data_IF_759392921851
#
_entry.id   IF_759392921851
#
_cell.length_a   1.000
_cell.length_b   1.000
_cell.length_c   1.000
_cell.angle_alpha   90.00
_cell.angle_beta   90.00
_cell.angle_gamma   90.00
#
_symmetry.space_group_name_H-M   'P 1'
#
loop_
_entity.id
_entity.type
_entity.pdbx_description
1 polymer ?
#
# COMPACT_ATOMS: atom_id res chain seq x y z
N UNK A 1 -49.98 -30.79 34.84
CA UNK A 1 -49.48 -29.55 35.28
C UNK A 1 -48.09 -29.85 34.52
N UNK A 2 -47.90 -29.07 33.20
CA UNK A 2 -46.34 -28.88 32.74
C UNK A 2 -45.57 -30.03 32.38
N UNK A 3 -45.23 -31.27 31.46
CA UNK A 3 -44.27 -32.06 31.12
C UNK A 3 -44.11 -31.26 29.61
N UNK A 4 -44.52 -30.33 29.20
CA UNK A 4 -43.85 -30.00 28.23
C UNK A 4 -42.84 -28.70 28.18
N UNK A 5 -42.72 -27.96 29.52
CA UNK A 5 -41.95 -26.94 30.30
C UNK A 5 -40.40 -27.26 29.95
N UNK A 6 -40.30 -28.40 30.30
CA UNK A 6 -38.27 -28.75 30.43
C UNK A 6 -38.33 -29.29 29.07
N UNK A 7 -39.19 -29.37 28.54
CA UNK A 7 -38.87 -29.58 26.74
C UNK A 7 -38.54 -28.65 25.82
N UNK A 8 -39.95 -27.55 25.83
CA UNK A 8 -39.08 -26.04 25.42
C UNK A 8 -37.92 -25.49 26.47
N UNK A 9 -37.61 -25.67 27.35
CA UNK A 9 -36.30 -25.44 28.19
C UNK A 9 -34.89 -25.84 26.73
N UNK A 10 -35.36 -27.05 26.97
CA UNK A 10 -33.78 -27.80 26.41
C UNK A 10 -33.95 -27.39 24.64
N UNK A 11 -34.95 -27.21 24.26
CA UNK A 11 -34.73 -26.70 22.80
C UNK A 11 -34.47 -25.22 22.69
N UNK A 12 -34.79 -24.55 23.51
CA UNK A 12 -34.34 -23.14 23.37
C UNK A 12 -33.20 -22.74 23.53
N UNK A 13 -32.42 -23.67 24.68
CA UNK A 13 -30.82 -24.12 24.99
C UNK A 13 -30.20 -24.37 23.99
N UNK A 14 -30.84 -25.67 22.96
CA UNK A 14 -29.83 -26.22 22.15
C UNK A 14 -30.43 -25.29 20.49
N UNK A 15 -31.04 -24.29 20.66
CA UNK A 15 -31.75 -23.19 19.78
C UNK A 15 -30.29 -22.14 19.84
N UNK A 16 -30.26 -21.47 20.78
CA UNK A 16 -29.31 -20.71 21.42
C UNK A 16 -27.88 -21.05 21.35
N UNK A 17 -27.70 -22.23 21.61
CA UNK A 17 -26.32 -23.03 21.32
C UNK A 17 -25.95 -23.12 19.83
N UNK A 18 -27.00 -23.66 19.25
CA UNK A 18 -26.61 -23.67 17.92
C UNK A 18 -26.52 -22.18 16.61
N UNK A 19 -27.06 -21.25 17.62
CA UNK A 19 -27.26 -19.64 17.05
C UNK A 19 -25.59 -19.21 17.18
N UNK A 20 -24.96 -19.53 18.43
CA UNK A 20 -23.72 -19.41 19.22
C UNK A 20 -22.25 -19.78 18.45
N UNK A 21 -22.83 -21.12 17.86
CA UNK A 21 -21.92 -21.57 17.11
C UNK A 21 -21.68 -20.90 15.77
N UNK A 22 -23.10 -20.77 14.69
CA UNK A 22 -23.25 -20.03 13.91
C UNK A 22 -22.44 -18.97 13.72
N UNK A 23 -23.08 -17.96 14.86
CA UNK A 23 -22.42 -16.77 15.03
C UNK A 23 -20.81 -16.79 15.13
N UNK A 24 -20.73 -17.63 15.81
CA UNK A 24 -18.59 -18.08 15.82
C UNK A 24 -17.65 -18.31 14.64
N UNK A 25 -18.47 -19.07 13.93
CA UNK A 25 -18.15 -19.41 12.33
C UNK A 25 -18.40 -18.72 11.42
N UNK A 26 -19.37 -17.62 11.26
CA UNK A 26 -19.33 -16.46 10.83
C UNK A 26 -18.68 -15.39 11.35
N UNK A 27 -18.57 -14.96 12.17
CA UNK A 27 -17.37 -14.16 12.95
C UNK A 27 -16.05 -14.32 12.55
N UNK A 28 -15.39 -15.66 12.70
CA UNK A 28 -14.30 -16.15 12.41
C UNK A 28 -14.31 -16.47 11.09
N UNK A 29 -14.99 -16.28 9.94
CA UNK A 29 -15.21 -17.01 8.70
C UNK A 29 -15.15 -15.40 7.41
N UNK A 30 -15.64 -14.76 8.14
CA UNK A 30 -16.33 -13.61 7.17
C UNK A 30 -15.37 -11.96 7.92
N UNK A 31 -15.94 -11.95 9.63
CA UNK A 31 -15.55 -10.55 9.65
C UNK A 31 -14.64 -10.45 10.52
N UNK A 32 -13.71 -11.55 10.98
CA UNK A 32 -12.60 -11.09 11.38
C UNK A 32 -11.34 -11.11 10.02
N UNK A 33 -11.50 -12.22 9.09
CA UNK A 33 -10.73 -11.81 7.82
C UNK A 33 -10.93 -10.32 7.01
N UNK A 34 -12.11 -9.73 7.02
CA UNK A 34 -12.47 -8.72 6.76
C UNK A 34 -12.03 -7.38 6.66
N UNK A 35 -12.09 -7.65 8.73
CA UNK A 35 -12.15 -6.12 9.33
C UNK A 35 -10.25 -6.45 9.26
N UNK A 36 -9.35 -7.15 9.36
CA UNK A 36 -7.67 -7.26 8.89
C UNK A 36 -7.16 -6.80 7.43
N UNK A 37 -8.68 -7.32 6.50
CA UNK A 37 -8.08 -6.92 5.13
C UNK A 37 -8.28 -5.16 5.03
N UNK A 38 -9.42 -4.94 5.88
CA UNK A 38 -9.90 -3.42 5.80
C UNK A 38 -8.55 -2.52 6.64
N UNK A 39 -8.01 -3.04 7.54
CA UNK A 39 -7.16 -2.40 8.57
C UNK A 39 -5.43 -2.04 7.73
N UNK A 40 -5.26 -3.67 7.13
CA UNK A 40 -4.38 -3.69 5.97
C UNK A 40 -4.60 -2.22 4.69
N UNK A 41 -6.04 -2.32 3.91
CA UNK A 41 -6.00 -1.53 3.22
C UNK A 41 -5.65 0.30 3.60
N UNK A 42 -6.31 0.39 4.58
CA UNK A 42 -6.48 1.90 5.42
C UNK A 42 -4.87 2.03 5.47
N UNK A 43 -3.87 1.31 6.12
CA UNK A 43 -2.51 1.53 5.98
C UNK A 43 -1.92 1.37 4.98
N UNK A 44 -2.51 0.62 3.93
CA UNK A 44 -1.74 1.22 2.46
C UNK A 44 -1.98 2.34 1.92
N UNK A 45 -2.71 3.26 2.48
CA UNK A 45 -3.36 4.74 1.99
C UNK A 45 -3.76 4.41 0.56
N UNK A 46 -4.15 3.58 0.22
CA UNK A 46 -4.88 4.12 -1.29
C UNK A 46 -4.05 3.29 -2.42
N UNK A 47 -2.77 2.92 -1.58
CA UNK A 47 -1.80 1.82 -2.89
C UNK A 47 -2.02 0.39 -2.73
N UNK A 48 -1.53 0.10 -4.49
CA UNK A 48 -2.27 -1.92 -4.27
C UNK A 48 -1.53 -2.47 -4.00
N UNK A 49 -1.39 -3.14 -3.19
CA UNK A 49 -0.34 -4.03 -2.79
C UNK A 49 -0.02 -5.07 -3.38
N UNK A 50 1.56 -5.42 -3.95
CA UNK A 50 2.07 -6.43 -4.52
C UNK A 50 1.84 -7.69 -3.81
N UNK A 51 1.81 -7.63 -3.14
CA UNK A 51 1.77 -9.37 -2.35
C UNK A 51 1.40 -8.61 -1.04
N UNK A 52 0.45 -9.80 -0.39
CA UNK A 52 -0.95 -9.65 0.63
C UNK A 52 -0.57 -11.03 1.33
N UNK A 53 -0.90 -10.92 2.80
CA UNK A 53 -1.32 -12.02 3.55
C UNK A 53 -1.99 -11.97 4.44
N UNK A 54 -3.02 -12.46 4.70
CA UNK A 54 -3.51 -12.33 6.59
C UNK A 54 -3.73 -13.96 7.06
N UNK A 55 -3.66 -13.55 8.39
CA UNK A 55 -3.62 -14.84 8.84
C UNK A 55 -4.64 -14.68 10.14
N UNK A 56 -5.94 -15.17 9.72
CA UNK A 56 -7.24 -14.65 10.66
C UNK A 56 -7.14 -15.26 11.90
N UNK A 57 -6.26 -16.28 12.20
CA UNK A 57 -6.30 -17.15 13.36
C UNK A 57 -5.41 -16.30 14.73
N UNK A 58 -4.55 -15.84 14.43
CA UNK A 58 -3.41 -14.75 14.99
C UNK A 58 -4.10 -13.79 14.74
N UNK A 59 -4.86 -12.97 14.09
CA UNK A 59 -5.25 -11.76 14.23
C UNK A 59 -3.61 -10.74 13.48
N UNK A 60 -3.26 -11.62 12.50
CA UNK A 60 -1.82 -11.12 12.00
C UNK A 60 -2.16 -11.00 10.67
N UNK A 61 -1.41 -9.99 9.62
CA UNK A 61 -1.36 -9.74 8.45
C UNK A 61 -0.23 -8.67 7.91
N UNK A 62 0.42 -9.01 7.00
CA UNK A 62 1.35 -8.48 5.77
C UNK A 62 0.69 -8.31 4.59
N UNK A 63 1.28 -6.73 4.30
CA UNK A 63 1.62 -6.83 2.80
C UNK A 63 3.14 -5.84 1.87
N UNK A 64 2.71 -5.80 0.77
CA UNK A 64 3.90 -4.88 0.39
C UNK A 64 3.35 -4.23 -0.63
N UNK A 65 3.62 -2.83 -0.59
CA UNK A 65 3.68 -1.92 -2.30
C UNK A 65 4.86 -1.61 -2.02
N UNK A 66 5.35 -1.90 -3.47
CA UNK A 66 6.53 -1.07 -3.64
C UNK A 66 6.21 0.70 -4.37
N UNK A 67 5.86 0.52 -5.45
CA UNK A 67 5.37 1.86 -5.65
C UNK A 67 4.67 2.64 -4.50
N UNK A 68 4.32 1.99 -3.85
CA UNK A 68 2.97 2.82 -2.51
C UNK A 68 4.43 3.20 -0.85
N UNK A 69 5.91 2.63 -1.47
CA UNK A 69 6.71 2.38 -1.09
C UNK A 69 6.76 2.29 0.92
N UNK A 70 5.60 0.99 0.91
CA UNK A 70 4.81 0.76 2.28
C UNK A 70 4.72 -0.34 2.14
N UNK A 71 5.55 -1.18 3.41
CA UNK A 71 5.27 -2.47 3.99
C UNK A 71 4.45 -2.55 4.88
N UNK A 72 3.61 -2.83 4.90
CA UNK A 72 2.37 -3.03 6.23
C UNK A 72 2.59 -4.16 7.13
N UNK A 73 2.53 -3.76 8.33
CA UNK A 73 2.57 -5.40 9.43
C UNK A 73 1.58 -4.75 10.44
N UNK A 74 0.86 -6.10 10.33
CA UNK A 74 -0.39 -6.24 11.29
C UNK A 74 0.35 -6.96 12.37
N UNK A 75 0.11 -6.69 14.36
CA UNK A 75 0.14 -7.57 14.74
C UNK A 75 -0.89 -7.70 15.70
N UNK A 76 -1.77 -8.19 16.49
CA UNK A 76 -2.82 -8.42 17.05
C UNK A 76 -3.87 -7.48 16.85
N UNK A 77 -4.69 -7.47 15.49
CA UNK A 77 -5.52 -6.26 15.10
C UNK A 77 -6.26 -5.96 16.37
N UNK A 78 -6.42 -4.67 16.87
CA UNK A 78 -6.89 -4.08 17.72
C UNK A 78 -6.40 -3.68 19.11
N UNK A 79 -5.09 -4.43 18.76
CA UNK A 79 -4.51 -4.26 20.07
C UNK A 79 -2.89 -3.38 20.39
N UNK A 80 -2.61 -3.70 19.05
CA UNK A 80 -0.94 -3.48 18.86
C UNK A 80 -1.29 -1.88 17.48
N UNK A 81 -0.57 -1.32 17.49
CA UNK A 81 -0.90 -0.46 16.11
C UNK A 81 0.13 -1.25 15.36
N UNK A 82 -0.94 -0.87 13.73
CA UNK A 82 -0.08 -1.20 12.68
C UNK A 82 0.99 -0.47 12.17
N UNK A 83 1.98 -1.52 11.74
CA UNK A 83 3.53 -1.04 11.69
C UNK A 83 3.54 -0.98 10.41
N UNK A 84 4.29 0.46 9.86
CA UNK A 84 4.19 1.11 8.50
C UNK A 84 6.14 0.88 8.39
N UNK A 85 6.31 0.15 7.36
CA UNK A 85 8.31 0.03 6.97
C UNK A 85 8.12 0.97 5.51
N UNK A 86 8.94 1.32 5.17
CA UNK A 86 9.60 2.02 3.86
C UNK A 86 10.32 0.74 3.06
N UNK A 87 10.64 0.77 2.11
CA UNK A 87 11.40 -0.71 1.31
C UNK A 87 12.62 -0.26 1.56
N UNK A 88 12.88 0.70 1.92
CA UNK A 88 14.27 0.58 2.84
C UNK A 88 14.87 -0.02 3.83
N UNK A 89 13.52 0.14 4.47
CA UNK A 89 13.91 -0.63 5.99
C UNK A 89 13.42 -2.34 5.93
N UNK A 90 13.29 -2.79 4.94
CA UNK A 90 13.30 -4.06 4.34
C UNK A 90 15.01 -4.71 4.03
N UNK A 91 15.52 -5.69 5.06
CA UNK A 91 16.84 -6.58 5.08
C UNK A 91 16.30 -7.56 4.12
N UNK A 92 15.51 -8.18 4.52
CA UNK A 92 15.48 -9.71 3.51
C UNK A 92 14.02 -10.47 4.29
N UNK A 93 14.05 -11.71 3.26
CA UNK A 93 12.65 -12.85 3.79
C UNK A 93 13.56 -13.83 3.94
N UNK A 94 12.53 -14.74 5.00
CA UNK A 94 12.87 -16.51 5.07
C UNK A 94 11.44 -17.10 4.96
N UNK A 95 11.91 -17.72 4.24
CA UNK A 95 10.37 -18.94 3.82
C UNK A 95 10.96 -20.26 4.61
N UNK A 96 9.83 -20.81 5.72
CA UNK A 96 10.16 -21.95 6.49
C UNK A 96 9.09 -22.77 5.86
N UNK A 97 9.47 -24.18 5.69
CA UNK A 97 8.80 -25.25 5.37
C UNK A 97 8.73 -26.57 6.46
N UNK A 98 7.98 -26.58 7.61
CA UNK A 98 7.74 -27.52 8.46
C UNK A 98 9.13 -27.59 9.59
N UNK A 99 9.20 -25.90 9.94
CA UNK A 99 10.37 -25.21 10.42
C UNK A 99 12.19 -25.33 10.01
N UNK A 100 12.07 -25.60 8.98
CA UNK A 100 13.16 -25.51 8.02
C UNK A 100 13.30 -24.37 6.99
N UNK A 101 14.23 -23.62 7.13
CA UNK A 101 14.33 -22.62 5.88
C UNK A 101 14.48 -23.32 5.01
N UNK A 102 13.10 -23.23 4.01
CA UNK A 102 13.50 -23.54 2.34
C UNK A 102 14.03 -22.41 1.49
N UNK A 103 13.74 -21.16 1.51
CA UNK A 103 14.40 -20.27 0.90
C UNK A 103 14.76 -18.79 1.55
N UNK A 104 15.80 -18.03 1.49
CA UNK A 104 16.55 -16.71 2.35
C UNK A 104 17.30 -16.15 1.46
N UNK A 105 16.50 -15.10 1.47
CA UNK A 105 17.77 -13.58 0.75
C UNK A 105 17.95 -12.40 2.15
N UNK A 106 18.94 -12.07 2.43
CA UNK A 106 19.13 -11.04 2.70
C UNK A 106 20.12 -9.92 2.40
N UNK A 107 19.50 -8.58 2.63
CA UNK A 107 20.51 -7.86 1.46
C UNK A 107 22.47 -7.91 2.38
N UNK A 108 23.11 -8.44 1.29
CA UNK A 108 24.38 -8.18 1.74
C UNK A 108 25.02 -10.02 2.48
N UNK A 109 24.07 -10.79 2.50
CA UNK A 109 23.80 -11.98 3.44
C UNK A 109 23.69 -13.18 2.61
N UNK A 110 23.62 -14.25 2.93
CA UNK A 110 22.89 -15.50 2.68
C UNK A 110 22.01 -15.31 1.30
N UNK A 111 22.09 -16.22 0.70
CA UNK A 111 21.39 -16.71 -0.20
C UNK A 111 20.88 -18.11 -1.17
N UNK A 112 19.81 -18.59 -0.06
CA UNK A 112 19.04 -20.05 -0.62
C UNK A 112 18.00 -19.23 -1.51
N UNK A 113 17.74 -20.26 -2.85
CA UNK A 113 17.03 -19.68 -3.73
C UNK A 113 15.56 -21.02 -3.46
N UNK A 114 14.77 -20.52 -3.83
CA UNK A 114 13.29 -21.45 -3.11
C UNK A 114 13.31 -22.57 -4.31
N UNK A 115 13.96 -23.77 -4.69
CA UNK A 115 14.00 -24.62 -5.17
C UNK A 115 13.88 -26.28 -4.85
N UNK A 116 14.15 -26.25 -3.11
CA UNK A 116 13.82 -27.21 -2.52
C UNK A 116 12.17 -27.17 -1.57
N UNK A 117 11.33 -28.14 -2.39
CA UNK A 117 9.94 -28.24 -1.95
C UNK A 117 9.77 -29.33 -1.15
N UNK A 118 9.92 -29.85 -0.13
CA UNK A 118 9.45 -30.70 1.17
C UNK A 118 8.66 -31.34 0.17
N UNK A 119 8.75 -32.83 0.67
CA UNK A 119 8.08 -34.05 -0.25
C UNK A 119 6.05 -33.67 0.53
N UNK A 120 6.26 -33.43 2.25
CA UNK A 120 5.02 -32.88 2.70
C UNK A 120 5.19 -31.30 3.42
N UNK A 121 4.27 -31.04 3.11
CA UNK A 121 4.07 -29.61 3.64
C UNK A 121 2.91 -29.41 4.28
N UNK A 122 3.49 -29.81 5.92
CA UNK A 122 2.70 -29.57 7.08
C UNK A 122 2.54 -27.50 7.74
N UNK A 123 3.81 -27.47 7.75
CA UNK A 123 3.80 -25.96 7.88
C UNK A 123 4.10 -24.84 6.84
N UNK A 124 3.62 -23.98 6.70
CA UNK A 124 3.79 -23.23 5.57
C UNK A 124 3.97 -21.08 6.38
N UNK A 125 5.45 -20.75 6.58
CA UNK A 125 5.64 -19.28 7.52
C UNK A 125 6.45 -18.79 6.48
N UNK A 126 6.62 -17.25 6.68
CA UNK A 126 7.49 -16.41 6.41
C UNK A 126 7.81 -15.23 7.12
N UNK A 127 9.09 -15.23 7.25
CA UNK A 127 9.69 -14.21 8.35
C UNK A 127 10.26 -13.04 7.72
N UNK A 128 9.63 -12.08 7.54
CA UNK A 128 10.13 -10.41 7.09
C UNK A 128 11.17 -10.04 7.91
N UNK A 129 12.12 -9.67 7.27
CA UNK A 129 13.38 -8.64 8.35
C UNK A 129 13.54 -7.46 8.03
N UNK A 130 13.44 -6.55 9.02
CA UNK A 130 13.47 -5.03 8.83
C UNK A 130 14.77 -4.47 9.88
N UNK A 131 14.79 -3.30 9.41
CA UNK A 131 16.21 -2.55 10.10
C UNK A 131 15.65 -1.29 10.43
N UNK A 132 14.61 -2.38 11.90
CA UNK A 132 14.13 -1.36 13.16
C UNK A 132 14.57 -2.38 14.57
N UNK A 133 15.57 -1.68 15.01
CA UNK A 133 16.04 -2.47 16.56
C UNK A 133 15.32 -2.76 17.53
N UNK A 134 13.91 -2.13 17.44
CA UNK A 134 12.56 -2.35 18.24
C UNK A 134 12.12 -3.94 18.11
N UNK A 135 11.84 -3.96 16.63
CA UNK A 135 11.58 -5.32 15.79
C UNK A 135 12.04 -5.51 14.54
N UNK A 136 13.13 -6.11 14.63
CA UNK A 136 13.86 -6.23 14.13
C UNK A 136 13.10 -7.48 12.87
N UNK A 137 12.00 -8.18 13.00
CA UNK A 137 11.55 -9.37 12.05
C UNK A 137 10.09 -9.40 12.81
N UNK A 138 9.02 -9.90 11.81
CA UNK A 138 8.21 -10.37 11.67
C UNK A 138 7.85 -11.86 11.03
N UNK A 139 7.22 -12.79 11.56
CA UNK A 139 6.54 -14.32 11.02
C UNK A 139 5.11 -13.76 11.13
N UNK A 140 4.54 -14.55 9.84
CA UNK A 140 3.49 -14.90 9.33
C UNK A 140 3.22 -15.62 9.00
N UNK A 141 2.50 -16.60 9.51
CA UNK A 141 2.12 -18.58 9.20
C UNK A 141 0.68 -17.85 7.90
N UNK A 142 1.30 -18.99 6.84
CA UNK A 142 0.47 -18.92 5.98
C UNK A 142 -0.28 -20.27 5.59
N UNK A 143 0.34 -20.59 6.11
CA UNK A 143 -0.56 -22.46 5.76
C UNK A 143 -0.20 -23.37 7.73
N UNK A 144 -1.20 -23.51 8.37
CA UNK A 144 -1.11 -24.85 9.37
C UNK A 144 -2.08 -25.56 9.50
N UNK A 145 -2.05 -26.78 9.91
CA UNK A 145 -3.21 -28.00 9.78
C UNK A 145 -4.25 -27.92 10.96
N UNK A 146 -3.41 -26.84 12.36
CA UNK A 146 -4.55 -26.70 13.25
C UNK A 146 -5.55 -25.38 12.82
N UNK A 147 -5.07 -24.53 12.31
CA UNK A 147 -5.82 -23.33 11.30
C UNK A 147 -6.63 -23.97 10.54
N UNK A 148 -6.83 -24.95 9.86
CA UNK A 148 -7.37 -25.24 8.74
C UNK A 148 -8.97 -25.03 9.13
N UNK A 149 -9.55 -25.24 10.29
CA UNK A 149 -10.85 -24.45 11.09
C UNK A 149 -10.77 -23.13 11.22
N UNK A 150 -10.13 -22.22 10.81
CA UNK A 150 -10.30 -20.99 10.87
C UNK A 150 -10.18 -20.43 8.88
N UNK A 151 -10.84 -19.38 9.31
CA UNK A 151 -11.04 -18.52 7.68
C UNK A 151 -10.03 -18.73 6.84
N UNK A 152 -9.97 -19.06 5.58
CA UNK A 152 -10.00 -18.68 4.54
C UNK A 152 -8.01 -19.57 4.22
N UNK A 153 -8.00 -20.46 5.15
CA UNK A 153 -6.88 -21.00 4.84
C UNK A 153 -6.55 -22.23 3.31
N UNK A 154 -5.74 -21.52 2.41
CA UNK A 154 -6.13 -22.15 0.96
C UNK A 154 -5.55 -23.39 1.04
N UNK A 155 -4.98 -24.17 1.77
CA UNK A 155 -4.21 -25.72 1.42
C UNK A 155 -2.73 -25.31 1.50
N UNK A 156 -2.30 -26.30 2.15
CA UNK A 156 -0.86 -25.96 1.97
C UNK A 156 -0.04 -25.65 0.06
N UNK A 157 -1.14 -25.92 -0.69
CA UNK A 157 -0.55 -25.55 -1.79
C UNK A 157 -0.34 -24.22 -2.57
N UNK A 158 -1.48 -23.63 -2.24
CA UNK A 158 -1.32 -22.39 -2.74
C UNK A 158 -0.59 -21.39 -1.18
N UNK A 159 -0.57 -21.43 -0.29
CA UNK A 159 0.22 -20.99 1.24
C UNK A 159 1.80 -21.12 0.00
N UNK A 160 1.94 -22.54 -0.10
CA UNK A 160 3.45 -22.44 -1.44
C UNK A 160 3.58 -21.54 -1.95
N UNK A 161 2.18 -21.40 -2.82
CA UNK A 161 2.32 -20.26 -4.33
C UNK A 161 2.70 -18.64 -3.66
N UNK A 162 2.02 -18.87 -2.46
CA UNK A 162 2.01 -17.64 -1.87
C UNK A 162 2.92 -17.20 -1.48
N UNK A 163 4.16 -18.11 -0.53
CA UNK A 163 4.95 -17.87 -0.03
C UNK A 163 6.45 -17.95 -1.33
N UNK A 164 6.46 -18.66 -2.22
CA UNK A 164 6.90 -18.50 -3.37
C UNK A 164 6.89 -16.42 -4.10
N UNK A 165 5.46 -16.36 -4.51
CA UNK A 165 5.17 -14.94 -4.81
C UNK A 165 5.59 -13.82 -3.63
N UNK A 166 5.44 -13.96 -2.01
CA UNK A 166 6.71 -13.35 -1.24
C UNK A 166 8.03 -13.25 -1.67
N UNK A 167 8.43 -14.34 -1.77
CA UNK A 167 10.25 -14.60 -1.26
C UNK A 167 10.44 -13.91 -3.05
N UNK A 168 9.85 -14.32 -4.25
CA UNK A 168 10.49 -13.62 -5.51
C UNK A 168 10.18 -11.88 -5.58
N UNK A 169 9.29 -11.79 -4.65
CA UNK A 169 8.85 -9.96 -4.96
C UNK A 169 9.97 -9.46 -3.78
N UNK A 170 10.15 -9.79 -2.81
CA UNK A 170 11.38 -9.50 -2.06
C UNK A 170 12.96 -9.86 -2.34
N UNK A 171 13.23 -10.50 -2.88
CA UNK A 171 14.04 -11.15 -3.77
C UNK A 171 14.38 -9.81 -5.09
N UNK A 172 13.21 -9.64 -5.95
CA UNK A 172 13.54 -8.66 -6.77
C UNK A 172 13.57 -7.08 -6.16
N UNK A 173 13.07 -6.63 -5.13
CA UNK A 173 13.34 -5.56 -4.46
C UNK A 173 14.64 -5.44 -3.69
N UNK A 174 15.52 -6.54 -2.54
CA UNK A 174 16.51 -6.89 -2.67
C UNK A 174 17.59 -6.36 -3.28
N UNK A 175 17.60 -7.35 -4.73
CA UNK A 175 18.45 -6.58 -5.52
C UNK A 175 18.85 -6.01 -6.15
N UNK A 176 17.78 -4.45 -6.10
CA UNK A 176 18.08 -3.33 -6.23
C UNK A 176 19.09 -2.26 -5.45
N UNK A 177 20.24 -1.48 -5.54
CA UNK A 177 20.53 -1.04 -4.24
C UNK A 177 19.54 0.35 -3.64
N UNK A 178 20.22 0.09 -2.07
CA UNK A 178 19.21 1.32 -1.86
C UNK A 178 18.89 2.46 -2.19
N UNK A 179 19.83 3.12 -2.82
CA UNK A 179 20.37 4.63 -3.13
C UNK A 179 19.12 4.59 -4.15
N UNK A 180 18.91 3.43 -5.55
CA UNK A 180 18.53 3.47 -6.95
C UNK A 180 16.64 3.21 -6.34
N UNK A 181 16.23 2.27 -4.80
CA UNK A 181 15.39 2.41 -4.46
C UNK A 181 14.68 3.92 -3.92
N UNK A 182 15.69 4.63 -3.45
CA UNK A 182 15.13 5.25 -2.39
C UNK A 182 14.72 6.37 -3.72
N UNK A 183 15.60 6.82 -5.02
CA UNK A 183 15.81 7.49 -5.81
C UNK A 183 14.27 7.83 -6.47
N UNK A 184 14.00 6.31 -6.72
CA UNK A 184 12.54 5.72 -7.42
C UNK A 184 11.21 6.21 -7.08
N UNK A 185 11.36 6.07 -5.42
CA UNK A 185 10.33 6.56 -4.51
C UNK A 185 9.95 8.03 -4.05
N UNK A 186 11.12 8.34 -4.13
CA UNK A 186 11.02 9.70 -3.97
C UNK A 186 10.70 10.52 -4.84
N UNK A 187 9.51 11.44 -4.67
CA UNK A 187 8.55 12.48 -5.99
C UNK A 187 9.88 13.30 -6.09
N UNK A 188 9.65 13.93 -7.41
CA UNK A 188 10.38 14.89 -7.95
C UNK A 188 9.85 16.23 -7.28
N UNK A 189 10.98 16.72 -6.40
CA UNK A 189 10.84 18.02 -5.87
C UNK A 189 9.96 18.72 -6.66
N UNK A 190 8.77 19.85 -5.78
CA UNK A 190 8.09 20.82 -6.84
C UNK A 190 9.29 21.68 -7.42
N UNK A 191 8.83 22.14 -8.59
CA UNK A 191 9.81 23.71 -8.82
C UNK A 191 9.49 24.26 -7.70
N UNK A 192 10.60 25.26 -7.85
CA UNK A 192 10.81 26.44 -7.16
C UNK A 192 9.97 27.37 -7.64
N UNK A 193 8.98 28.13 -6.73
CA UNK A 193 8.63 28.77 -6.73
C UNK A 193 8.38 30.28 -7.83
N UNK A 194 7.95 31.00 -8.89
CA UNK A 194 8.25 31.53 -9.41
C UNK A 194 9.10 32.95 -8.60
N UNK A 195 10.35 33.64 -8.70
CA UNK A 195 10.49 34.81 -7.97
C UNK A 195 9.65 35.85 -8.05
N UNK A 196 9.24 35.78 -6.73
CA UNK A 196 8.25 37.14 -6.23
C UNK A 196 8.36 38.72 -7.13
N UNK A 197 7.57 38.88 -7.98
CA UNK A 197 7.90 40.18 -8.24
C UNK A 197 8.49 41.52 -7.56
N UNK A 198 9.64 42.01 -7.81
CA UNK A 198 9.93 43.07 -6.75
C UNK A 198 9.03 44.05 -6.56
N UNK A 199 8.82 44.37 -5.15
CA UNK A 199 8.07 45.47 -5.33
C UNK A 199 8.12 46.95 -5.65
N UNK A 200 7.59 46.88 -7.09
CA UNK A 200 7.29 48.24 -7.82
C UNK A 200 7.25 49.67 -6.81
N UNK A 201 8.77 50.22 -7.03
CA UNK A 201 8.81 51.29 -6.25
C UNK A 201 7.45 52.51 -6.32
N UNK A 202 7.55 53.12 -5.28
CA UNK A 202 5.93 53.89 -5.64
C UNK A 202 6.58 55.12 -6.60
N UNK A 203 5.66 55.41 -7.65
CA UNK A 203 5.85 56.28 -8.60
C UNK A 203 4.96 57.89 -7.31
N UNK A 204 6.31 58.69 -7.71
CA UNK A 204 5.85 59.59 -7.25
C UNK A 204 5.65 60.12 -8.53
N UNK A 205 4.09 60.89 -8.48
CA UNK A 205 3.45 61.91 -9.26
C UNK A 205 3.92 63.39 -9.15
N UNK A 206 4.84 63.60 -10.21
CA UNK A 206 4.93 65.25 -10.23
C UNK A 206 4.41 65.96 -10.91
N UNK A 207 2.92 66.37 -10.32
CA UNK A 207 1.87 67.01 -11.30
C UNK A 207 2.54 68.43 -11.21
N UNK A 208 3.23 69.14 -12.06
CA UNK A 208 3.62 70.27 -12.07
C UNK A 208 2.24 70.76 -13.23
N UNK A 209 1.47 71.59 -12.93
CA UNK A 209 0.81 72.30 -13.33
C UNK A 209 1.55 73.20 -14.67
N UNK A 210 1.22 73.84 -15.37
CA UNK A 210 1.19 74.86 -16.13
C UNK A 210 0.79 75.30 -17.98
N UNK A 211 -0.52 75.72 -17.95
CA UNK A 211 -1.06 76.78 -18.54
C UNK A 211 -0.82 76.59 -20.55
N UNK A 212 -1.63 76.95 -21.27
CA UNK A 212 -1.32 77.91 -22.64
C UNK A 212 -0.69 77.23 -23.76
N UNK A 213 -2.08 76.93 -24.75
CA UNK A 213 -2.15 77.76 -25.81
C UNK A 213 -1.43 77.25 -27.46
N UNK A 214 -2.42 76.78 -28.17
CA UNK A 214 -2.31 77.01 -29.71
C UNK A 214 -1.94 76.84 -30.61
N UNK A 215 -1.77 75.59 -31.76
CA UNK A 215 -1.42 76.30 -32.86
C UNK A 215 -1.98 75.08 -34.02
N UNK A 216 -2.64 74.79 -34.53
CA UNK A 216 -3.47 73.90 -35.89
C UNK A 216 -2.33 73.59 -36.98
N UNK A 217 -2.95 72.36 -37.92
CA UNK A 217 -4.40 72.00 -38.37
C UNK A 217 -4.50 70.90 -39.22
N UNK A 218 -5.57 70.34 -39.72
CA UNK A 218 -6.02 68.87 -40.10
C UNK A 218 -5.85 68.05 -40.86
N UNK A 219 -6.42 67.05 -40.85
CA UNK A 219 -5.82 64.98 -40.85
C UNK A 219 -5.66 64.93 -42.74
N UNK A 220 -4.80 64.20 -42.74
CA UNK A 220 -4.27 63.49 -44.24
C UNK A 220 -5.11 62.32 -43.38
N UNK A 221 -5.03 61.25 -44.64
CA UNK A 221 -6.15 60.13 -44.86
C UNK A 221 -5.41 58.81 -45.03
N UNK A 222 -6.42 58.04 -45.00
CA UNK A 222 -6.34 56.15 -45.01
C UNK A 222 -6.47 55.66 -45.77
N UNK A 223 -5.56 54.61 -46.45
CA UNK A 223 -5.61 53.35 -47.11
C UNK A 223 -6.15 52.29 -46.70
N UNK A 224 -6.98 51.48 -47.25
CA UNK A 224 -7.46 50.40 -46.91
C UNK A 224 -6.95 48.98 -47.64
N UNK A 225 -7.25 47.76 -47.72
CA UNK A 225 -6.72 46.65 -46.46
C UNK A 225 -5.61 45.65 -47.62
N UNK A 226 -5.47 44.40 -46.83
CA UNK A 226 -5.14 43.13 -47.67
C UNK A 226 -4.88 42.22 -46.34
N UNK A 227 -6.04 41.14 -46.65
CA UNK A 227 -6.01 39.70 -46.48
C UNK A 227 -4.30 39.39 -46.20
N UNK A 228 -4.47 38.04 -45.14
CA UNK A 228 -4.03 36.81 -44.86
C UNK A 228 -2.49 35.94 -44.86
N UNK A 229 -3.06 35.57 -42.59
CA UNK A 229 -2.13 34.79 -43.36
C UNK A 229 -3.05 33.34 -42.42
N UNK A 230 -3.61 32.71 -42.48
CA UNK A 230 -4.08 31.56 -40.99
C UNK A 230 -3.15 30.17 -41.16
N UNK A 231 -1.78 30.17 -40.94
CA UNK A 231 -1.27 29.15 -40.71
C UNK A 231 0.04 29.20 -39.49
N UNK A 232 -0.68 28.96 -38.50
CA UNK A 232 0.15 28.04 -37.50
C UNK A 232 -0.72 26.85 -36.29
N UNK A 233 -1.40 26.20 -36.33
CA UNK A 233 -1.42 25.26 -35.10
C UNK A 233 -0.29 24.08 -35.61
N UNK A 234 0.21 23.88 -34.49
CA UNK A 234 0.84 22.27 -34.23
C UNK A 234 0.08 21.64 -34.00
N UNK A 235 -0.07 20.17 -34.64
CA UNK A 235 -0.49 19.02 -34.17
C UNK A 235 -0.18 18.24 -32.74
N UNK A 236 -1.20 17.81 -32.39
CA UNK A 236 -0.63 17.03 -31.07
C UNK A 236 -0.71 15.44 -31.80
N UNK A 237 0.43 14.74 -32.10
CA UNK A 237 0.79 13.16 -32.34
C UNK A 237 0.74 12.65 -30.90
N UNK A 238 -0.31 11.43 -30.70
CA UNK A 238 -0.61 10.36 -29.56
C UNK A 238 0.18 9.29 -30.96
N UNK A 239 1.21 8.40 -29.87
CA UNK A 239 1.73 7.53 -29.87
C UNK A 239 2.01 7.37 -28.44
#
# INVERSE_FOLDING_TARGET
>A
MNQYLPTIIILTAAALAILLILYRIWDSRVEAPKKLEDEVAEALNGAKADVASIEPARKAAAALSYLGNRCVIVREFGKLPTRLYSMAELIGIEVFVNNKVAARIIRGGAHKMFDDIAPQVDRVTIRLMFNDPSKPDFELILWDPNDALTARAEGPRAAMETARRWFYHVEAIIRKPLAEIEKELTPPAPPPPPPEPAPKAPVHDHRNDDTDNDDAPPPAPKPAPKDGDVLNSPLIQYL
#
